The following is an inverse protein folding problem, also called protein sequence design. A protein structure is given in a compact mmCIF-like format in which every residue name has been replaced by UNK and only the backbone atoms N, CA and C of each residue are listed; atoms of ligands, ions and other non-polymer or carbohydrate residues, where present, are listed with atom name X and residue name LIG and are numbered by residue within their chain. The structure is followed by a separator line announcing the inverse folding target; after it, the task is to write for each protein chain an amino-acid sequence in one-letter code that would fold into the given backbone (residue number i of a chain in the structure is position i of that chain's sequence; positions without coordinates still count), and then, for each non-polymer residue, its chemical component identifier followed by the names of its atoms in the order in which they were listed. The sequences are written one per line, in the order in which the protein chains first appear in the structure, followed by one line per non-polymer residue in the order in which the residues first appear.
data_IF_187304042307
#
_entry.id   IF_187304042307
#
_cell.length_a   1.000
_cell.length_b   1.000
_cell.length_c   1.000
_cell.angle_alpha   90.00
_cell.angle_beta   90.00
_cell.angle_gamma   90.00
#
_symmetry.space_group_name_H-M   'P 1'
#
loop_
_entity.id
_entity.type
_entity.pdbx_description
1 polymer ?
#
# COMPACT_ATOMS: atom_id res chain seq x y z
N UNK A 1 -13.35 -20.74 -4.84
CA UNK A 1 -13.06 -19.50 -3.92
C UNK A 1 -11.88 -19.63 -3.31
N UNK A 2 -10.73 -18.75 -3.63
CA UNK A 2 -9.43 -18.25 -2.69
C UNK A 2 -9.30 -17.11 -2.39
N UNK A 3 -8.98 -17.44 -1.31
CA UNK A 3 -8.50 -16.00 -0.26
C UNK A 3 -6.86 -15.84 0.09
N UNK A 4 -6.34 -14.74 -0.37
CA UNK A 4 -5.00 -14.81 -0.04
C UNK A 4 -4.97 -13.72 1.23
N UNK A 5 -4.33 -14.05 2.73
CA UNK A 5 -3.89 -13.29 3.58
C UNK A 5 -2.78 -13.04 3.88
N UNK A 6 -2.78 -10.93 4.25
CA UNK A 6 -1.39 -10.47 4.24
C UNK A 6 -1.02 -9.90 5.35
N UNK A 7 0.21 -10.40 6.03
CA UNK A 7 0.29 -9.47 7.30
C UNK A 7 1.07 -8.29 7.12
N UNK A 8 0.91 -7.19 7.31
CA UNK A 8 0.95 -6.08 7.20
C UNK A 8 1.80 -5.31 8.06
N UNK A 9 2.80 -5.30 8.69
CA UNK A 9 3.56 -5.15 9.53
C UNK A 9 5.33 -4.42 9.60
N UNK A 10 5.10 -3.62 10.00
CA UNK A 10 6.11 -2.47 9.37
C UNK A 10 7.01 -1.31 10.60
N UNK A 11 7.70 -1.07 10.37
CA UNK A 11 8.18 0.40 11.51
C UNK A 11 7.49 1.61 11.13
N UNK A 12 6.90 1.91 9.61
CA UNK A 12 6.36 3.19 9.30
C UNK A 12 5.59 2.49 8.09
N UNK A 13 4.43 2.65 7.69
CA UNK A 13 3.66 2.49 6.94
C UNK A 13 2.67 3.99 6.18
N UNK A 14 2.58 4.05 5.30
CA UNK A 14 1.67 5.14 4.59
C UNK A 14 0.56 4.41 3.84
N UNK A 15 -0.63 4.77 3.83
CA UNK A 15 -1.69 4.09 2.85
C UNK A 15 -2.21 5.47 2.63
N UNK A 16 -2.32 5.49 1.40
CA UNK A 16 -2.87 7.13 0.55
C UNK A 16 -3.77 7.76 1.37
N UNK A 17 -3.79 8.65 1.03
CA UNK A 17 -4.95 9.92 1.66
C UNK A 17 -5.38 11.09 0.34
N UNK A 18 -6.06 11.86 0.76
CA UNK A 18 -6.01 12.92 0.45
C UNK A 18 -4.34 13.73 0.37
N UNK A 19 -3.73 13.73 -0.57
CA UNK A 19 -2.66 14.75 -0.54
C UNK A 19 -2.87 16.04 -1.18
N UNK A 20 -2.17 16.89 -0.33
CA UNK A 20 -2.09 18.19 -1.21
C UNK A 20 -0.74 18.48 -1.51
N UNK A 21 -0.12 19.29 -2.64
CA UNK A 21 1.08 19.54 -2.69
C UNK A 21 2.40 19.68 -1.15
N UNK A 22 2.17 19.62 -0.58
CA UNK A 22 3.15 20.50 0.61
C UNK A 22 2.90 18.91 1.65
N UNK A 23 1.74 18.76 1.60
CA UNK A 23 1.29 17.53 2.70
C UNK A 23 0.80 15.71 2.56
N UNK A 24 1.72 15.05 2.60
CA UNK A 24 1.21 13.69 2.41
C UNK A 24 0.65 13.05 3.65
N UNK A 25 -0.35 13.20 3.67
CA UNK A 25 -1.45 12.15 4.60
C UNK A 25 -1.42 10.27 4.47
N UNK A 26 -1.84 10.46 5.40
CA UNK A 26 -2.37 8.77 5.80
C UNK A 26 -3.50 8.22 5.98
N UNK A 27 -4.16 7.46 5.85
CA UNK A 27 -5.40 6.82 6.04
C UNK A 27 -4.50 6.31 7.27
N UNK A 28 -6.15 5.59 8.04
CA UNK A 28 -5.38 4.74 9.19
C UNK A 28 -5.37 3.25 9.02
N UNK A 29 -5.72 2.53 7.98
CA UNK A 29 -5.80 1.49 7.37
C UNK A 29 -5.35 1.62 6.19
N UNK A 30 -5.08 -0.02 6.02
CA UNK A 30 -4.30 -0.12 4.31
C UNK A 30 -5.86 0.15 3.87
N UNK A 31 -5.48 0.76 2.46
CA UNK A 31 -6.68 0.56 0.75
C UNK A 31 -6.33 -0.26 0.47
N UNK A 32 -7.62 -0.53 -0.70
CA UNK A 32 -7.65 -1.65 -1.36
C UNK A 32 -6.50 -0.99 -2.37
N UNK A 33 -6.73 -0.18 -3.17
CA UNK A 33 -5.95 0.25 -3.98
C UNK A 33 -4.13 0.25 -3.97
N UNK A 34 -3.82 0.40 -2.44
CA UNK A 34 -2.43 0.41 -2.03
C UNK A 34 -2.30 -0.97 -1.70
N UNK A 35 -3.11 -1.99 -1.02
CA UNK A 35 -2.60 -3.23 -1.38
C UNK A 35 -2.48 -4.16 -2.98
N UNK A 36 -3.44 -3.93 -3.83
CA UNK A 36 -3.59 -3.58 -5.08
C UNK A 36 -2.11 -3.96 -5.44
N UNK A 37 -1.49 -2.65 -5.50
CA UNK A 37 0.07 -1.91 -5.56
C UNK A 37 1.08 -3.04 -5.26
N UNK A 38 0.52 -3.44 -3.93
CA UNK A 38 1.74 -4.03 -3.50
C UNK A 38 1.93 -5.55 -4.10
N UNK A 39 0.38 -6.11 -4.70
CA UNK A 39 0.60 -7.44 -4.96
C UNK A 39 1.02 -7.02 -6.70
N UNK A 40 0.38 -6.15 -7.64
CA UNK A 40 1.10 -5.67 -8.85
C UNK A 40 2.85 -6.22 -8.81
N UNK A 41 3.30 -5.01 -7.98
CA UNK A 41 4.69 -4.94 -7.50
C UNK A 41 5.29 -6.61 -7.30
N UNK A 42 4.20 -7.29 -6.62
CA UNK A 42 5.22 -8.61 -6.26
C UNK A 42 4.79 -9.47 -7.58
N UNK A 43 3.88 -9.16 -8.18
CA UNK A 43 3.54 -10.11 -9.66
C UNK A 43 4.46 -9.56 -11.08
N UNK A 44 5.52 -8.19 -10.73
CA UNK A 44 5.77 -8.10 -11.87
C UNK A 44 5.23 -6.99 -12.83
N UNK A 45 4.17 -6.65 -12.76
CA UNK A 45 3.21 -5.48 -13.33
C UNK A 45 3.33 -4.21 -13.77
N UNK A 46 3.30 -4.43 -14.92
CA UNK A 46 3.18 -2.85 -14.98
C UNK A 46 2.16 -2.26 -15.28
N UNK A 47 2.33 -0.41 -15.04
CA UNK A 47 1.38 0.27 -15.37
C UNK A 47 0.77 -0.28 -16.90
N UNK A 48 0.87 -0.27 -17.62
CA UNK A 48 0.71 -0.51 -18.72
C UNK A 48 -0.33 -1.96 -19.14
N UNK A 49 -0.30 -2.90 -18.44
CA UNK A 49 -0.95 -4.39 -18.10
C UNK A 49 -2.16 -4.34 -17.52
N UNK A 50 -2.95 -3.64 -18.29
CA UNK A 50 -3.92 -2.75 -17.65
C UNK A 50 -5.15 -4.03 -17.61
N UNK A 51 -5.19 -5.00 -18.54
CA UNK A 51 -6.03 -6.00 -18.41
C UNK A 51 -5.63 -6.91 -16.76
N UNK A 52 -4.32 -7.25 -16.22
CA UNK A 52 -3.98 -7.88 -15.42
C UNK A 52 -4.57 -7.08 -13.88
N UNK A 53 -4.21 -5.80 -14.29
CA UNK A 53 -4.47 -4.83 -12.74
C UNK A 53 -6.11 -5.16 -12.51
N UNK A 54 -6.64 -4.74 -13.83
CA UNK A 54 -8.19 -4.67 -14.07
C UNK A 54 -8.81 -6.32 -13.14
N UNK A 55 -7.85 -7.70 -13.36
CA UNK A 55 -8.29 -8.22 -12.43
C UNK A 55 -8.15 -8.92 -11.33
N UNK A 56 -7.18 -7.85 -10.16
CA UNK A 56 -6.77 -7.37 -9.33
C UNK A 56 -8.06 -6.53 -8.28
N UNK A 57 -7.77 -5.81 -9.53
CA UNK A 57 -8.87 -4.28 -8.58
C UNK A 57 -11.06 -5.20 -8.55
N UNK A 58 -10.88 -6.37 -9.24
CA UNK A 58 -11.96 -7.02 -8.85
C UNK A 58 -12.32 -7.96 -7.49
N UNK A 59 -11.12 -8.17 -6.60
CA UNK A 59 -10.96 -9.35 -5.85
C UNK A 59 -11.65 -8.40 -4.62
N UNK A 60 -12.21 -8.86 -3.99
CA UNK A 60 -13.06 -8.61 -2.31
C UNK A 60 -11.74 -8.43 -1.44
N UNK A 61 -11.77 -7.20 -1.02
CA UNK A 61 -11.11 -6.99 0.30
C UNK A 61 -11.45 -6.44 1.68
N UNK A 62 -11.07 -6.71 2.25
CA UNK A 62 -11.50 -6.52 3.97
C UNK A 62 -9.78 -6.34 4.82
N UNK A 63 -9.65 -5.69 5.68
CA UNK A 63 -8.95 -5.62 6.81
C UNK A 63 -9.54 -5.65 7.88
N UNK A 64 -8.50 -6.26 8.98
CA UNK A 64 -8.58 -6.68 10.36
C UNK A 64 -7.32 -5.82 10.96
N UNK A 65 -7.70 -4.72 11.75
CA UNK A 65 -6.80 -4.06 12.60
C UNK A 65 -6.22 -4.93 13.69
N UNK A 66 -4.91 -5.39 13.60
CA UNK A 66 -3.96 -6.23 14.42
C UNK A 66 -3.67 -5.22 15.67
N UNK A 67 -2.73 -3.65 14.77
CA UNK A 67 -2.63 -2.89 16.24
C UNK A 67 -2.75 -1.24 15.07
N UNK A 68 -2.92 -0.52 15.81
CA UNK A 68 -3.40 0.48 15.21
C UNK A 68 -2.46 1.47 14.85
N UNK A 69 -1.48 1.32 15.61
CA UNK A 69 -0.12 2.12 15.74
C UNK A 69 -0.60 3.61 15.99
N UNK A 70 0.73 4.31 16.08
CA UNK A 70 0.44 5.59 16.10
C UNK A 70 0.72 6.21 14.87
N UNK A 71 0.16 7.54 14.82
CA UNK A 71 0.32 8.62 13.65
C UNK A 71 1.81 9.07 14.31
N UNK A 72 2.82 9.31 13.09
CA UNK A 72 4.15 10.00 13.09
C UNK A 72 3.86 11.32 12.05
N UNK A 73 4.69 12.23 12.65
CA UNK A 73 4.54 13.62 10.99
C UNK A 73 6.24 13.81 11.19
N UNK A 74 6.49 13.14 10.10
CA UNK A 74 7.55 13.79 9.80
C UNK A 74 7.59 15.24 8.24
N UNK A 75 8.32 15.78 8.93
CA UNK A 75 9.14 16.46 7.70
C UNK A 75 10.05 17.37 7.27
N UNK A 76 10.08 17.53 5.54
CA UNK A 76 10.97 17.29 4.84
C UNK A 76 11.47 18.94 4.19
N UNK A 77 12.76 18.99 4.16
CA UNK A 77 13.19 20.18 3.30
C UNK A 77 13.43 19.76 1.96
N UNK A 78 12.77 20.32 1.09
CA UNK A 78 13.62 20.17 -0.54
C UNK A 78 13.90 21.69 -1.20
N UNK A 79 14.95 21.80 -1.50
CA UNK A 79 15.37 22.81 -2.66
C UNK A 79 15.31 22.87 -4.00
N UNK A 80 15.25 23.55 -4.47
CA UNK A 80 15.04 23.75 -6.15
C UNK A 80 16.74 23.84 -6.46
N UNK A 81 16.67 23.10 -7.61
CA UNK A 81 17.85 22.82 -8.39
C UNK A 81 19.23 24.28 -8.10
N UNK A 82 18.40 25.57 -8.68
CA UNK A 82 19.29 26.31 -7.84
C UNK A 82 19.69 26.91 -6.75
N UNK A 83 19.11 26.37 -5.38
CA UNK A 83 18.71 26.44 -4.08
C UNK A 83 18.55 27.70 -3.50
N UNK A 84 17.57 28.37 -4.40
CA UNK A 84 17.49 29.26 -3.62
C UNK A 84 16.00 29.94 -3.33
N UNK A 85 15.00 28.50 -3.73
CA UNK A 85 14.10 28.07 -2.85
C UNK A 85 13.96 26.69 -2.27
N UNK A 86 13.76 27.06 -0.87
CA UNK A 86 13.67 25.75 0.15
C UNK A 86 12.13 25.25 0.30
N UNK A 87 11.28 24.23 -0.21
CA UNK A 87 10.27 24.01 0.61
C UNK A 87 9.98 22.98 1.91
N UNK A 88 9.35 23.42 2.76
CA UNK A 88 8.91 21.99 3.68
C UNK A 88 7.47 21.56 3.58
N UNK A 89 7.71 20.29 3.28
CA UNK A 89 6.96 19.18 2.82
C UNK A 89 6.59 18.21 4.48
N UNK A 90 5.40 18.22 5.00
CA UNK A 90 4.97 17.29 5.79
C UNK A 90 4.19 15.61 5.34
N UNK A 91 5.36 14.72 6.08
CA UNK A 91 4.54 13.63 5.35
C UNK A 91 3.90 12.66 6.97
N UNK A 92 3.01 11.72 6.54
CA UNK A 92 1.84 11.10 7.90
C UNK A 92 2.26 10.13 7.46
N UNK A 93 2.62 8.95 8.71
CA UNK A 93 3.09 7.86 8.89
C UNK A 93 2.09 7.10 9.99
N UNK A 94 1.74 5.85 9.61
CA UNK A 94 1.59 4.74 11.18
C UNK A 94 2.49 4.09 11.58
N UNK A 95 3.17 4.42 12.57
CA UNK A 95 4.47 3.83 13.52
C UNK A 95 3.52 2.48 13.92
N UNK A 96 4.45 1.41 14.06
CA UNK A 96 4.62 0.17 14.67
C UNK A 96 2.83 -0.65 13.97
N UNK A 97 2.32 -0.01 13.31
CA UNK A 97 0.80 -0.65 12.93
C UNK A 97 1.09 -2.25 12.40
N UNK A 98 0.02 -2.92 12.84
CA UNK A 98 -0.23 -4.34 11.74
C UNK A 98 -1.55 -4.28 11.63
N UNK A 99 -1.66 -4.84 10.55
CA UNK A 99 -2.77 -5.56 9.76
C UNK A 99 -2.81 -6.30 9.22
N UNK A 100 -3.79 -7.12 8.80
CA UNK A 100 -4.66 -8.14 8.38
C UNK A 100 -5.02 -8.19 7.14
N UNK A 101 -4.63 -7.94 5.78
CA UNK A 101 -5.29 -7.63 4.74
C UNK A 101 -5.85 -9.05 4.13
N UNK A 102 -6.86 -8.83 3.60
CA UNK A 102 -7.76 -10.45 2.72
C UNK A 102 -8.45 -10.02 1.46
N UNK A 103 -7.69 -10.57 0.69
CA UNK A 103 -7.97 -10.33 -0.40
C UNK A 103 -9.12 -11.69 -1.15
N UNK A 104 -10.05 -11.80 -1.81
CA UNK A 104 -10.90 -12.95 -2.15
C UNK A 104 -11.04 -13.13 -3.47
N UNK A 105 -11.45 -14.28 -4.33
CA UNK A 105 -11.51 -13.96 -5.75
C UNK A 105 -12.37 -15.44 -5.38
N UNK A 106 -13.25 -15.02 -6.80
CA UNK A 106 -14.16 -16.43 -7.07
C UNK A 106 -13.28 -17.39 -8.58
N UNK A 107 -11.99 -16.95 -8.58
CA UNK A 107 -11.24 -17.36 -9.34
C UNK A 107 -10.32 -17.62 -8.66
N UNK A 108 -10.05 -19.33 -8.12
CA UNK A 108 -9.10 -19.72 -7.99
C UNK A 108 -7.09 -19.52 -8.33
N UNK A 109 -7.90 -19.90 -9.35
CA UNK A 109 -6.44 -19.48 -10.41
C UNK A 109 -5.86 -18.49 -10.13
N UNK A 110 -6.52 -17.28 -10.17
CA UNK A 110 -5.80 -16.20 -9.98
C UNK A 110 -4.83 -15.81 -8.77
N UNK A 111 -5.40 -16.35 -8.01
CA UNK A 111 -4.74 -15.78 -6.27
C UNK A 111 -3.35 -17.19 -6.65
N UNK A 112 -3.25 -18.37 -7.05
CA UNK A 112 -2.78 -19.19 -7.31
C UNK A 112 -1.63 -19.36 -7.96
N UNK A 113 -1.85 -18.33 -8.98
CA UNK A 113 -0.71 -17.97 -9.84
C UNK A 113 0.19 -16.38 -9.39
N UNK A 114 -0.45 -16.28 -8.34
CA UNK A 114 0.32 -15.01 -7.37
C UNK A 114 1.71 -15.46 -6.60
N UNK A 115 2.78 -14.84 -6.89
CA UNK A 115 3.74 -15.54 -5.62
C UNK A 115 3.63 -14.92 -4.25
N UNK A 116 3.76 -16.11 -3.66
CA UNK A 116 4.05 -15.39 -1.90
C UNK A 116 4.78 -14.33 -1.74
N UNK A 117 4.82 -13.60 -0.69
CA UNK A 117 6.29 -12.81 -0.72
C UNK A 117 7.07 -13.82 0.25
N UNK A 118 6.49 -14.91 1.44
CA UNK A 118 7.44 -16.35 1.84
C UNK A 118 7.81 -17.45 0.83
N UNK A 119 7.39 -16.88 -1.00
CA UNK A 119 8.08 -18.08 -1.89
C UNK A 119 9.10 -17.09 -2.44
N UNK A 120 9.28 -16.09 -2.37
CA UNK A 120 10.80 -15.32 -2.94
C UNK A 120 11.80 -15.32 -1.77
N UNK A 121 11.87 -16.16 -0.92
CA UNK A 121 13.36 -16.11 0.38
C UNK A 121 14.37 -16.83 -0.44
#
# INVERSE_FOLDING_TARGET
MATLLLRLAAPLQAWGADSKFETRKTNREPTKSGVIGLLAAALGLRRDESEALTRLTGLRFGVRVEREGQLLVDYHTAKTQDEKTSYVTYRHYLQDAVFLAGLESGDDCLLYTSPSPRDTR
#
